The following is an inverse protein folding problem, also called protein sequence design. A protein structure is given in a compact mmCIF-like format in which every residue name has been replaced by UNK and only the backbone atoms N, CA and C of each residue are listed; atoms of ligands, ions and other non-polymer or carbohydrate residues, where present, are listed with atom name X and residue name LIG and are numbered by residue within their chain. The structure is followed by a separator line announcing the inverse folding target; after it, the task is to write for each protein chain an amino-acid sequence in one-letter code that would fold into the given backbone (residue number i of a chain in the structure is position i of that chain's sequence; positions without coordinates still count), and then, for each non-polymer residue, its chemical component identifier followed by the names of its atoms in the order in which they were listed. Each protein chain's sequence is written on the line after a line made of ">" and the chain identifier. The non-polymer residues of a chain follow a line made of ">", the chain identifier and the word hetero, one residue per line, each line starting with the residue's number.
data_IF_375986324415
#
_entry.id   IF_375986324415
#
_cell.length_a   1.000
_cell.length_b   1.000
_cell.length_c   1.000
_cell.angle_alpha   90.00
_cell.angle_beta   90.00
_cell.angle_gamma   90.00
#
_symmetry.space_group_name_H-M   'P 1'
#
loop_
_entity.id
_entity.type
_entity.pdbx_description
1 polymer ?
#
# COMPACT_ATOMS: atom_id res chain seq x y z
N UNK A 1 8.52 8.49 19.86
CA UNK A 1 7.79 9.79 19.71
C UNK A 1 7.61 10.99 21.02
N UNK A 2 7.64 12.18 20.39
CA UNK A 2 7.37 12.89 21.56
C UNK A 2 5.84 12.82 21.83
N UNK A 3 5.20 12.63 23.00
CA UNK A 3 3.52 13.07 23.17
C UNK A 3 2.53 13.51 22.20
N UNK A 4 2.96 14.54 21.59
CA UNK A 4 2.70 15.06 20.48
C UNK A 4 2.44 14.77 18.65
N UNK A 5 3.64 13.44 18.43
CA UNK A 5 3.59 13.03 17.50
C UNK A 5 3.39 11.84 17.60
N UNK A 6 2.22 11.54 17.30
CA UNK A 6 1.19 10.41 17.30
C UNK A 6 1.30 10.15 15.68
N UNK A 7 0.78 8.33 15.71
CA UNK A 7 0.28 7.82 14.78
C UNK A 7 -1.11 8.42 14.38
N UNK A 8 -2.08 8.64 15.48
CA UNK A 8 -3.13 9.71 15.65
C UNK A 8 -2.94 11.20 15.06
N UNK A 9 -2.15 11.49 15.57
CA UNK A 9 -2.26 13.49 15.24
C UNK A 9 -1.56 13.49 13.78
N UNK A 10 -0.59 12.99 13.69
CA UNK A 10 0.26 12.83 12.34
C UNK A 10 -0.62 12.43 11.06
N UNK A 11 -1.37 11.40 11.08
CA UNK A 11 -1.29 10.78 9.87
C UNK A 11 -3.22 10.52 10.32
N UNK A 12 -4.26 9.93 10.86
CA UNK A 12 -5.26 9.45 11.19
C UNK A 12 -6.20 10.86 11.09
N UNK A 13 -5.99 11.51 11.59
CA UNK A 13 -6.40 13.10 12.25
C UNK A 13 -6.87 13.91 10.89
N UNK A 14 -5.54 14.14 10.14
CA UNK A 14 -5.44 15.00 8.74
C UNK A 14 -6.44 14.23 7.85
N UNK A 15 -6.33 12.80 7.73
CA UNK A 15 -7.53 11.88 6.92
C UNK A 15 -8.40 11.75 7.27
N UNK A 16 -8.89 11.91 8.49
CA UNK A 16 -10.36 12.24 9.03
C UNK A 16 -11.06 13.35 8.30
N UNK A 17 -10.01 14.56 8.97
CA UNK A 17 -10.55 15.85 8.62
C UNK A 17 -10.83 15.64 7.12
N UNK A 18 -9.95 15.13 6.55
CA UNK A 18 -9.72 15.11 4.69
C UNK A 18 -11.38 14.42 4.09
N UNK A 19 -11.50 13.28 4.87
CA UNK A 19 -12.82 12.38 4.45
C UNK A 19 -14.11 13.28 5.13
N UNK A 20 -13.94 13.88 6.17
CA UNK A 20 -15.37 14.73 6.81
C UNK A 20 -15.29 16.08 5.78
N UNK A 21 -14.53 16.57 5.12
CA UNK A 21 -14.36 17.75 4.03
C UNK A 21 -15.35 17.30 2.86
N UNK A 22 -14.42 15.99 2.50
CA UNK A 22 -15.43 15.64 1.21
C UNK A 22 -16.58 14.64 1.21
N UNK A 23 -16.72 14.57 2.48
CA UNK A 23 -18.11 13.99 2.53
C UNK A 23 -18.91 14.94 3.23
N UNK A 24 -19.74 15.90 3.01
CA UNK A 24 -20.23 16.48 4.42
C UNK A 24 -21.78 16.42 4.50
N UNK A 25 -22.36 15.53 5.39
CA UNK A 25 -23.91 15.57 5.80
C UNK A 25 -24.58 16.65 5.83
N UNK A 26 -25.37 16.74 4.76
CA UNK A 26 -26.50 18.34 4.94
C UNK A 26 -27.88 17.83 4.45
N UNK A 27 -28.65 18.50 5.09
CA UNK A 27 -30.04 18.32 4.44
C UNK A 27 -30.31 18.41 2.67
N UNK A 28 -28.83 18.65 2.18
CA UNK A 28 -29.29 18.66 0.71
C UNK A 28 -28.62 18.07 0.02
N UNK A 29 -27.42 16.99 0.80
CA UNK A 29 -26.77 16.06 0.09
C UNK A 29 -27.15 14.77 0.99
N UNK A 30 -28.19 13.89 -0.36
CA UNK A 30 -28.23 12.57 0.45
C UNK A 30 -27.05 11.86 0.42
N UNK A 31 -27.14 10.95 1.32
CA UNK A 31 -26.00 9.98 1.46
C UNK A 31 -25.79 9.13 0.18
N UNK A 32 -24.73 9.20 -0.30
CA UNK A 32 -24.12 8.18 -1.84
C UNK A 32 -22.84 7.73 -1.17
N UNK A 33 -21.90 7.12 -2.30
CA UNK A 33 -20.90 6.49 -2.49
C UNK A 33 -20.26 7.10 -1.36
N UNK A 34 -19.22 6.90 -0.55
CA UNK A 34 -17.98 8.17 0.44
C UNK A 34 -17.17 8.19 -0.98
N UNK A 35 -16.82 9.67 -0.64
CA UNK A 35 -15.57 10.13 -1.80
C UNK A 35 -14.47 9.70 -0.58
N UNK A 36 -13.23 9.53 -1.70
CA UNK A 36 -11.76 8.98 -0.58
C UNK A 36 -11.14 10.60 -0.30
N UNK A 37 -9.80 10.39 -0.36
CA UNK A 37 -8.99 11.56 0.08
C UNK A 37 -8.46 12.36 -0.97
N UNK A 38 -8.42 11.64 -2.61
CA UNK A 38 -8.39 12.59 -3.74
C UNK A 38 -9.06 13.15 -4.59
N UNK A 39 -8.94 14.67 -4.49
CA UNK A 39 -9.92 15.34 -5.19
C UNK A 39 -10.30 14.91 -6.67
N UNK A 40 -9.62 14.25 -7.39
CA UNK A 40 -9.16 14.24 -9.07
C UNK A 40 -10.12 12.31 -9.17
N UNK A 41 -9.87 11.71 -8.04
CA UNK A 41 -10.75 10.36 -8.11
C UNK A 41 -11.03 9.62 -6.37
N UNK A 42 -12.06 10.52 -6.58
CA UNK A 42 -12.88 10.41 -5.13
C UNK A 42 -12.85 8.41 -5.21
N UNK A 43 -13.73 7.86 -6.20
CA UNK A 43 -13.27 6.78 -6.01
C UNK A 43 -12.45 5.66 -5.47
N UNK A 44 -11.11 6.66 -5.42
CA UNK A 44 -9.52 5.76 -5.26
C UNK A 44 -9.47 5.74 -3.86
N UNK A 45 -9.38 4.24 -3.52
CA UNK A 45 -9.03 4.19 -2.05
C UNK A 45 -7.38 4.67 -1.65
N UNK A 46 -7.53 5.45 -0.36
CA UNK A 46 -5.93 5.57 0.72
C UNK A 46 -5.28 4.24 0.91
N UNK A 47 -4.17 3.77 0.46
CA UNK A 47 -3.75 2.59 0.70
C UNK A 47 -2.59 3.14 1.69
N UNK A 48 -2.82 3.04 2.98
CA UNK A 48 -2.76 3.22 4.09
C UNK A 48 -1.45 2.37 5.33
N UNK A 49 -0.38 2.64 4.56
CA UNK A 49 0.82 1.81 5.19
C UNK A 49 1.06 1.70 6.49
N UNK A 50 1.13 1.11 7.31
CA UNK A 50 1.47 1.06 8.80
C UNK A 50 2.90 -0.01 9.25
N UNK A 51 3.76 0.57 9.28
CA UNK A 51 5.23 0.04 9.31
C UNK A 51 5.38 -0.36 10.75
N UNK A 52 4.74 -1.85 11.29
CA UNK A 52 5.66 -1.95 12.42
C UNK A 52 7.44 -2.49 12.20
N UNK A 53 8.18 -1.58 13.60
CA UNK A 53 9.56 -1.74 14.04
C UNK A 53 9.48 -2.06 14.99
N UNK A 54 8.59 -2.57 15.95
CA UNK A 54 8.47 -3.36 17.50
C UNK A 54 8.00 -4.41 16.50
N UNK A 55 8.34 -5.08 18.01
CA UNK A 55 7.44 -6.58 18.48
C UNK A 55 5.94 -6.02 18.07
N UNK A 56 5.44 -7.74 17.08
CA UNK A 56 4.06 -6.96 16.57
C UNK A 56 3.14 -7.13 17.94
N UNK A 57 3.35 -8.36 18.93
CA UNK A 57 2.76 -8.49 19.46
C UNK A 57 2.27 -7.03 20.75
N UNK A 58 3.04 -6.51 21.12
CA UNK A 58 3.44 -5.01 21.99
C UNK A 58 2.19 -3.72 21.22
N UNK A 59 2.89 -4.14 20.08
CA UNK A 59 2.22 -2.81 18.82
C UNK A 59 0.78 -3.08 18.65
N UNK A 60 0.29 -4.24 18.31
CA UNK A 60 -0.43 -4.30 17.21
C UNK A 60 -1.90 -3.96 17.48
N UNK A 61 -2.22 -4.14 19.46
CA UNK A 61 -3.12 -3.95 19.79
C UNK A 61 -3.74 -2.21 19.57
N UNK A 62 -2.19 -1.43 19.71
CA UNK A 62 -2.53 0.02 19.88
C UNK A 62 -2.57 0.67 18.60
N UNK A 63 -2.22 -0.58 17.40
CA UNK A 63 -2.45 0.30 15.98
C UNK A 63 -3.86 -0.20 15.89
N UNK A 64 -4.44 -1.08 16.18
CA UNK A 64 -6.13 -1.45 16.19
C UNK A 64 -6.68 -0.24 17.08
N UNK A 65 -6.53 0.06 17.84
CA UNK A 65 -6.94 0.76 19.01
C UNK A 65 -6.72 2.11 18.46
N UNK A 66 -5.89 2.83 18.06
CA UNK A 66 -5.56 4.10 16.93
C UNK A 66 -6.26 3.92 15.69
N UNK A 67 -7.16 3.00 15.11
CA UNK A 67 -7.66 2.84 14.23
C UNK A 67 -9.57 3.06 14.27
N UNK A 68 -9.91 3.42 15.84
CA UNK A 68 -11.13 3.17 15.87
C UNK A 68 -12.00 4.36 15.24
N UNK A 69 -11.46 5.39 15.36
CA UNK A 69 -12.02 6.53 14.03
C UNK A 69 -12.18 6.26 12.91
N UNK A 70 -11.67 6.20 12.62
CA UNK A 70 -11.88 5.48 10.86
C UNK A 70 -12.73 4.28 10.46
N UNK A 71 -12.79 3.43 11.71
CA UNK A 71 -13.82 2.08 11.95
C UNK A 71 -14.75 2.77 12.18
N UNK A 72 -15.35 3.44 13.20
CA UNK A 72 -16.77 4.02 13.30
C UNK A 72 -17.06 4.80 12.64
N UNK A 73 -16.61 5.57 11.66
CA UNK A 73 -16.85 6.26 10.56
C UNK A 73 -17.18 5.74 9.66
N UNK A 74 -16.82 3.99 8.94
CA UNK A 74 -17.26 3.63 8.39
C UNK A 74 -15.93 4.05 7.30
N UNK A 75 -15.11 4.28 7.29
CA UNK A 75 -13.93 4.43 6.34
C UNK A 75 -13.03 3.65 5.91
N UNK A 76 -13.20 2.43 6.47
CA UNK A 76 -11.86 1.29 5.79
C UNK A 76 -12.69 -0.06 5.22
N UNK A 77 -11.39 0.06 4.35
CA UNK A 77 -12.08 -1.00 3.50
C UNK A 77 -12.26 -2.36 4.23
N UNK A 78 -13.21 -3.36 3.82
CA UNK A 78 -13.29 -4.57 5.42
C UNK A 78 -13.49 -5.87 4.79
N UNK A 79 -13.23 -6.90 5.32
CA UNK A 79 -13.51 -8.37 4.60
C UNK A 79 -13.93 -9.20 5.44
N UNK A 80 -15.59 -9.43 5.35
CA UNK A 80 -15.88 -10.37 5.96
C UNK A 80 -15.91 -12.23 6.49
N UNK A 81 -14.69 -12.52 5.49
CA UNK A 81 -14.69 -13.90 5.16
C UNK A 81 -15.11 -14.11 3.67
N UNK A 82 -16.46 -13.36 3.13
CA UNK A 82 -16.97 -13.69 2.07
C UNK A 82 -16.84 -12.33 1.51
N UNK A 83 -17.28 -11.63 1.38
CA UNK A 83 -16.97 -10.12 1.06
C UNK A 83 -16.39 -9.00 1.05
N UNK A 84 -15.54 -8.69 0.20
CA UNK A 84 -14.41 -7.28 0.36
C UNK A 84 -15.50 -5.98 -0.05
N UNK A 85 -15.96 -5.11 0.97
CA UNK A 85 -16.25 -4.02 1.01
C UNK A 85 -15.00 -3.04 0.95
N UNK A 86 -14.82 -2.44 -0.34
CA UNK A 86 -13.89 -1.47 -0.68
C UNK A 86 -14.43 -0.25 0.00
N UNK A 87 -13.79 0.89 0.93
CA UNK A 87 -14.20 1.90 1.26
C UNK A 87 -12.58 3.31 1.07
N UNK A 88 -12.75 4.22 1.42
CA UNK A 88 -12.30 5.23 1.13
C UNK A 88 -10.69 4.98 1.91
N UNK A 89 -10.22 3.78 2.42
CA UNK A 89 -9.13 3.90 3.46
C UNK A 89 -8.74 2.61 3.39
N UNK A 90 -7.58 1.99 2.72
CA UNK A 90 -7.78 0.83 3.23
C UNK A 90 -6.34 0.89 3.71
N UNK A 91 -6.20 0.13 4.76
CA UNK A 91 -4.97 0.10 5.93
C UNK A 91 -3.94 -1.32 5.73
N UNK A 92 -3.34 -1.51 5.06
CA UNK A 92 -2.06 -2.36 4.85
C UNK A 92 -0.76 -2.31 6.06
N UNK A 93 -0.44 -3.85 6.88
CA UNK A 93 0.16 -3.74 7.65
C UNK A 93 1.46 -4.33 7.15
N UNK A 94 2.34 -3.61 7.53
CA UNK A 94 3.75 -4.25 6.94
C UNK A 94 4.91 -3.97 7.94
N UNK A 95 6.41 -3.96 7.69
CA UNK A 95 7.57 -4.84 8.53
C UNK A 95 7.32 -5.96 8.95
N UNK A 96 7.13 -5.61 11.14
CA UNK A 96 6.86 -6.74 11.66
C UNK A 96 5.35 -6.78 11.90
N UNK A 97 4.56 -6.88 11.41
CA UNK A 97 3.36 -7.24 11.17
C UNK A 97 3.05 -8.73 11.09
N UNK A 98 2.12 -9.43 11.64
CA UNK A 98 2.33 -10.83 11.24
C UNK A 98 0.91 -11.30 10.53
N UNK A 99 0.98 -12.34 9.82
CA UNK A 99 0.03 -12.56 8.73
C UNK A 99 -1.11 -13.49 10.13
N UNK A 100 -0.53 -14.23 10.93
CA UNK A 100 -1.60 -14.90 12.27
C UNK A 100 -2.61 -13.42 12.75
N UNK A 101 -2.02 -12.56 13.02
CA UNK A 101 -2.47 -11.22 13.75
C UNK A 101 -3.59 -10.52 12.70
N UNK A 102 -3.01 -10.15 11.59
CA UNK A 102 -4.14 -9.84 10.34
C UNK A 102 -5.56 -11.14 10.18
N UNK A 103 -5.11 -12.19 10.40
CA UNK A 103 -6.19 -13.30 9.65
C UNK A 103 -7.11 -13.48 10.94
N UNK A 104 -6.61 -13.55 12.27
CA UNK A 104 -7.38 -13.42 13.54
C UNK A 104 -8.89 -12.65 13.47
N UNK A 105 -8.64 -11.46 12.75
CA UNK A 105 -9.46 -10.55 12.96
C UNK A 105 -11.09 -10.53 11.99
N UNK A 106 -12.24 -10.42 12.41
CA UNK A 106 -13.19 -10.85 11.86
C UNK A 106 -14.25 -9.70 12.23
N UNK A 107 -14.63 -8.82 11.31
CA UNK A 107 -14.33 -9.02 10.03
C UNK A 107 -12.74 -7.72 10.18
N UNK A 108 -12.12 -8.09 9.06
CA UNK A 108 -10.88 -7.64 8.55
C UNK A 108 -10.77 -5.94 8.82
N UNK A 109 -10.15 -5.13 8.74
CA UNK A 109 -9.96 -3.84 8.07
C UNK A 109 -8.68 -3.72 8.11
N UNK A 110 -7.65 -4.68 8.78
CA UNK A 110 -6.27 -4.01 8.08
C UNK A 110 -5.86 -5.33 7.74
N UNK A 111 -5.12 -5.34 6.75
CA UNK A 111 -4.66 -6.13 4.90
C UNK A 111 -3.21 -6.51 5.37
N UNK A 112 -2.97 -7.68 5.27
CA UNK A 112 -1.06 -8.22 5.31
C UNK A 112 -0.18 -7.34 3.85
N UNK A 113 0.62 -6.95 4.14
CA UNK A 113 1.78 -6.78 3.14
C UNK A 113 2.80 -7.97 2.77
N UNK A 114 2.42 -8.94 2.04
CA UNK A 114 2.93 -10.25 1.57
C UNK A 114 4.26 -9.99 1.00
N UNK A 115 5.43 -10.89 1.39
CA UNK A 115 6.63 -10.45 0.61
C UNK A 115 6.11 -11.07 -0.54
N UNK A 116 6.51 -10.19 -1.90
CA UNK A 116 6.68 -10.30 -2.90
C UNK A 116 7.61 -11.31 -3.73
N UNK A 117 8.82 -11.42 -2.92
CA UNK A 117 9.79 -11.89 -3.75
C UNK A 117 9.44 -13.92 -3.09
N UNK A 118 8.70 -14.09 -1.45
CA UNK A 118 8.40 -15.05 -1.30
C UNK A 118 6.64 -15.89 -1.64
N UNK A 119 5.86 -15.06 -2.26
CA UNK A 119 4.57 -15.55 -2.63
C UNK A 119 4.67 -17.49 -3.01
N UNK A 120 5.77 -17.47 -3.78
CA UNK A 120 5.24 -19.01 -3.86
C UNK A 120 5.83 -19.88 -2.72
N UNK A 121 5.94 -19.10 -1.52
CA UNK A 121 6.43 -20.33 -0.42
C UNK A 121 5.10 -20.63 0.23
N UNK A 122 5.16 -22.26 0.67
CA UNK A 122 3.96 -22.63 0.94
C UNK A 122 3.30 -21.89 2.40
N UNK A 123 4.04 -20.80 2.69
CA UNK A 123 3.36 -19.96 4.24
C UNK A 123 2.37 -19.49 3.50
N UNK A 124 2.51 -18.52 2.07
CA UNK A 124 1.90 -17.88 1.44
C UNK A 124 1.32 -17.91 0.10
N UNK A 125 1.45 -19.65 -0.28
CA UNK A 125 0.91 -19.99 -1.63
C UNK A 125 -0.93 -19.81 -1.65
N UNK A 126 -1.19 -19.79 -0.23
CA UNK A 126 -2.96 -19.13 -0.36
C UNK A 126 -3.46 -18.11 -0.63
N UNK A 127 -2.56 -17.10 -0.17
CA UNK A 127 -2.70 -15.82 0.04
C UNK A 127 -3.57 -15.14 -1.12
N UNK A 128 -4.28 -14.10 -1.38
CA UNK A 128 -5.70 -13.88 -2.31
C UNK A 128 -5.57 -12.07 -1.73
N UNK A 129 -5.75 -11.40 -2.70
CA UNK A 129 -5.77 -9.88 -2.75
C UNK A 129 -7.04 -9.77 -1.22
N UNK A 130 -7.49 -10.60 -1.03
CA UNK A 130 -8.55 -10.67 0.16
C UNK A 130 -8.04 -10.86 1.65
N UNK A 131 -6.76 -10.96 1.97
CA UNK A 131 -5.93 -11.05 2.81
C UNK A 131 -4.27 -10.31 2.53
N UNK A 132 -4.35 -9.76 1.41
CA UNK A 132 -2.93 -8.98 0.96
C UNK A 132 -3.26 -8.60 -0.18
N UNK A 133 -4.11 -7.59 -0.57
CA UNK A 133 -4.42 -6.81 -1.78
C UNK A 133 -2.93 -6.20 -2.18
N UNK A 134 -1.30 -6.17 -1.50
CA UNK A 134 -0.28 -5.42 -1.78
C UNK A 134 0.73 -6.69 -1.50
N UNK A 135 1.40 -6.76 -2.41
CA UNK A 135 2.64 -7.28 -1.93
C UNK A 135 4.12 -6.87 -2.09
N UNK A 136 4.98 -6.37 -1.36
CA UNK A 136 6.02 -5.56 -1.46
C UNK A 136 7.47 -6.55 -1.33
N UNK A 137 8.51 -5.89 -1.74
CA UNK A 137 9.93 -6.51 -1.68
C UNK A 137 10.77 -5.22 -2.26
N UNK A 138 12.53 -5.35 -1.46
CA UNK A 138 13.31 -4.66 -1.02
C UNK A 138 13.61 -4.92 -3.20
N UNK A 139 13.81 -3.95 -3.30
CA UNK A 139 14.37 -3.67 -5.13
C UNK A 139 15.62 -3.92 -4.92
N UNK A 140 17.02 -3.33 -4.14
CA UNK A 140 18.13 -3.61 -4.10
C UNK A 140 18.14 -5.08 -4.18
N UNK A 141 17.46 -5.79 -2.91
CA UNK A 141 17.70 -7.22 -2.93
C UNK A 141 17.10 -8.28 -3.95
N UNK A 142 16.18 -7.69 -4.64
CA UNK A 142 15.49 -8.77 -6.07
C UNK A 142 16.92 -8.21 -7.08
N UNK A 143 16.96 -7.08 -7.20
CA UNK A 143 17.67 -6.49 -8.75
C UNK A 143 18.96 -6.62 -8.25
N UNK A 144 19.64 -6.25 -7.23
CA UNK A 144 21.15 -5.67 -7.00
C UNK A 144 21.17 -4.05 -7.93
N UNK A 145 22.40 -4.02 -8.23
CA UNK A 145 22.75 -3.01 -8.85
C UNK A 145 22.58 -2.90 -10.68
N UNK A 146 21.78 -1.75 -10.96
CA UNK A 146 21.44 -1.21 -12.07
C UNK A 146 22.29 -0.55 -12.62
N UNK A 147 22.87 -0.71 -13.59
CA UNK A 147 23.83 -0.70 -14.45
C UNK A 147 23.66 0.24 -15.94
N UNK A 148 24.41 0.77 -16.50
CA UNK A 148 23.34 1.91 -17.31
C UNK A 148 22.45 2.15 -17.91
N UNK A 149 21.82 2.24 -16.73
CA UNK A 149 20.52 2.69 -16.54
C UNK A 149 19.20 1.78 -17.16
N UNK A 150 19.64 0.22 -17.62
CA UNK A 150 19.05 -0.14 -18.12
C UNK A 150 18.59 -1.81 -16.95
N UNK A 151 18.02 -2.63 -16.91
CA UNK A 151 18.10 -3.97 -16.21
C UNK A 151 18.61 -5.26 -17.42
N UNK A 152 19.07 -5.86 -16.99
CA UNK A 152 20.35 -6.80 -17.93
C UNK A 152 18.59 -7.98 -18.06
N UNK A 153 18.88 -9.04 -18.75
CA UNK A 153 17.62 -10.29 -18.87
C UNK A 153 17.63 -10.91 -17.67
N UNK A 154 18.47 -10.74 -16.66
CA UNK A 154 18.37 -12.18 -15.48
C UNK A 154 16.99 -11.25 -14.42
N UNK A 155 17.21 -9.28 -14.63
CA UNK A 155 16.83 -9.23 -14.07
C UNK A 155 15.35 -8.91 -14.51
N UNK A 156 14.75 -8.64 -15.75
CA UNK A 156 13.47 -8.60 -16.07
C UNK A 156 13.06 -9.79 -15.84
N UNK A 157 13.73 -10.56 -15.98
CA UNK A 157 13.33 -12.50 -16.32
C UNK A 157 12.33 -12.13 -14.26
N UNK A 158 13.72 -11.96 -13.75
CA UNK A 158 13.18 -12.37 -12.02
C UNK A 158 11.76 -10.69 -11.66
N UNK A 159 11.87 -9.78 -12.14
CA UNK A 159 10.20 -9.01 -12.51
C UNK A 159 9.16 -9.24 -12.77
N UNK A 160 9.25 -9.69 -14.03
CA UNK A 160 8.31 -10.67 -14.73
C UNK A 160 7.58 -11.57 -14.20
N UNK A 161 8.83 -12.64 -13.51
CA UNK A 161 8.15 -13.72 -12.56
C UNK A 161 7.53 -13.51 -11.68
N UNK A 162 7.69 -12.40 -10.45
CA UNK A 162 7.57 -11.89 -9.28
C UNK A 162 6.31 -11.28 -9.63
N UNK A 163 5.76 -10.09 -11.16
CA UNK A 163 4.73 -9.50 -11.26
C UNK A 163 3.74 -10.80 -11.37
N UNK A 164 4.18 -11.65 -12.20
CA UNK A 164 3.35 -12.85 -12.38
C UNK A 164 2.72 -13.59 -11.64
N UNK A 165 3.45 -14.02 -10.41
CA UNK A 165 3.09 -14.67 -9.27
C UNK A 165 2.27 -14.10 -8.10
N UNK A 166 2.42 -12.52 -8.16
CA UNK A 166 1.28 -11.51 -7.75
C UNK A 166 0.01 -11.68 -8.10
N UNK A 167 -0.08 -10.86 -9.82
CA UNK A 167 -1.17 -11.13 -10.69
C UNK A 167 -2.48 -12.14 -10.64
N UNK A 168 -0.96 -13.46 -10.77
CA UNK A 168 -2.16 -14.82 -10.52
C UNK A 168 -3.36 -14.85 -9.44
N UNK A 169 -2.49 -13.94 -7.73
CA UNK A 169 -3.58 -14.24 -6.98
C UNK A 169 -4.25 -12.79 -7.02
N UNK A 170 -4.42 -12.13 -8.13
CA UNK A 170 -5.01 -10.71 -8.11
C UNK A 170 -4.42 -9.83 -6.63
N UNK A 171 -3.21 -9.74 -6.75
CA UNK A 171 -2.31 -9.15 -5.48
C UNK A 171 -1.65 -8.17 -6.61
N UNK A 172 -1.40 -6.92 -6.07
CA UNK A 172 -0.42 -5.51 -6.25
C UNK A 172 0.79 -6.14 -5.77
N UNK A 173 1.80 -5.79 -7.61
CA UNK A 173 3.01 -5.29 -6.74
C UNK A 173 3.47 -4.47 -6.29
N UNK A 174 4.28 -4.02 -5.55
CA UNK A 174 5.19 -3.40 -5.10
C UNK A 174 6.65 -3.24 -4.73
N UNK A 175 7.94 -2.04 -4.88
CA UNK A 175 9.04 -2.70 -4.59
C UNK A 175 9.81 -1.33 -4.08
N UNK A 176 10.32 -1.15 -2.53
CA UNK A 176 10.71 0.11 -2.08
C UNK A 176 12.31 -0.44 -2.14
N UNK A 177 13.12 1.01 -1.40
CA UNK A 177 14.19 0.72 -1.62
C UNK A 177 14.80 1.07 -2.83
N UNK A 178 14.30 1.77 -4.19
CA UNK A 178 14.66 2.28 -5.35
C UNK A 178 15.82 2.74 -5.19
N UNK A 179 17.03 3.03 -6.18
CA UNK A 179 17.90 4.05 -6.13
C UNK A 179 17.50 5.18 -6.51
N UNK A 180 17.75 5.91 -5.48
CA UNK A 180 17.19 7.47 -5.16
C UNK A 180 18.14 8.34 -6.19
N UNK A 181 19.41 7.91 -6.24
CA UNK A 181 20.11 8.66 -7.22
C UNK A 181 21.75 7.50 -7.48
N UNK A 182 22.00 8.13 -9.12
CA UNK A 182 21.92 9.41 -9.68
C UNK A 182 20.74 9.60 -10.39
N UNK A 183 19.54 10.77 -10.75
CA UNK A 183 18.54 10.94 -11.12
C UNK A 183 18.29 10.17 -12.30
N UNK A 184 18.51 10.16 -13.05
CA UNK A 184 18.48 9.46 -14.73
C UNK A 184 19.08 7.51 -14.69
N UNK A 185 19.53 7.24 -13.57
CA UNK A 185 19.14 5.81 -13.20
C UNK A 185 17.34 5.70 -12.09
N UNK A 186 17.16 6.51 -11.23
CA UNK A 186 16.10 6.78 -11.16
C UNK A 186 14.97 6.59 -11.48
N UNK A 187 14.83 7.45 -12.77
CA UNK A 187 13.76 7.81 -13.78
C UNK A 187 13.77 6.75 -14.68
N UNK A 188 15.04 6.22 -14.95
CA UNK A 188 15.02 4.80 -15.94
C UNK A 188 14.10 3.72 -14.96
N UNK A 189 15.05 2.86 -13.70
CA UNK A 189 14.24 2.34 -12.95
C UNK A 189 12.58 2.88 -12.96
N UNK A 190 11.97 3.60 -12.91
CA UNK A 190 10.61 4.21 -12.68
C UNK A 190 9.87 3.81 -13.87
N UNK A 191 10.44 4.26 -14.65
CA UNK A 191 10.17 3.32 -16.42
C UNK A 191 10.14 2.35 -16.56
N UNK A 192 10.87 1.82 -16.44
CA UNK A 192 10.99 -0.24 -16.58
C UNK A 192 10.40 -0.33 -15.82
N UNK A 193 9.66 0.08 -14.35
CA UNK A 193 8.46 -0.68 -13.75
C UNK A 193 7.60 -0.67 -13.74
N UNK A 194 7.12 1.06 -14.13
CA UNK A 194 5.74 1.12 -15.22
C UNK A 194 5.48 0.31 -16.55
N UNK A 195 6.55 0.60 -17.40
CA UNK A 195 6.52 -0.47 -18.41
C UNK A 195 6.47 -1.90 -18.63
N UNK A 196 6.39 -2.38 -17.57
CA UNK A 196 6.56 -3.94 -17.27
C UNK A 196 5.39 -4.14 -16.63
N UNK A 197 4.71 -3.11 -15.89
CA UNK A 197 3.65 -3.15 -15.06
C UNK A 197 3.30 -3.23 -13.84
N UNK A 198 4.45 -2.75 -13.28
CA UNK A 198 4.30 -2.87 -11.74
C UNK A 198 2.97 -1.95 -10.89
N UNK A 199 1.89 -2.19 -10.19
CA UNK A 199 0.93 -2.04 -9.89
C UNK A 199 1.13 -0.27 -9.02
N UNK A 200 1.93 -0.27 -8.11
CA UNK A 200 2.55 0.90 -6.89
C UNK A 200 4.24 1.05 -7.47
N UNK A 201 3.76 2.50 -7.64
CA UNK A 201 5.38 2.83 -7.55
C UNK A 201 5.83 3.52 -6.66
N UNK A 202 7.04 2.80 -5.88
CA UNK A 202 7.30 3.91 -4.28
C UNK A 202 8.21 5.03 -4.65
N UNK A 203 7.68 5.96 -4.55
CA UNK A 203 8.86 7.47 -4.43
C UNK A 203 8.75 8.02 -2.94
N UNK A 204 9.76 8.59 -3.03
CA UNK A 204 10.25 9.24 -1.80
C UNK A 204 10.11 11.14 -2.29
N UNK A 205 10.20 10.93 -3.57
CA UNK A 205 10.33 12.42 -4.34
C UNK A 205 9.13 12.80 -5.23
N UNK A 206 7.98 12.87 -4.24
CA UNK A 206 6.46 13.49 -4.83
C UNK A 206 6.92 14.10 -6.30
N UNK A 207 7.13 15.26 -5.89
CA UNK A 207 7.49 16.83 -6.70
C UNK A 207 8.14 15.76 -8.22
N UNK A 208 10.03 14.84 -8.07
CA UNK A 208 10.00 14.37 -9.27
C UNK A 208 9.10 13.12 -9.77
N UNK A 209 8.14 12.23 -9.10
CA UNK A 209 7.41 11.72 -9.49
C UNK A 209 6.33 12.36 -10.46
N UNK A 210 5.87 13.28 -10.14
CA UNK A 210 4.99 14.29 -10.78
C UNK A 210 5.06 14.49 -12.28
N UNK A 211 6.72 15.38 -12.06
CA UNK A 211 7.07 16.05 -13.32
C UNK A 211 7.65 14.76 -13.84
N UNK A 212 8.21 13.64 -13.98
CA UNK A 212 8.42 12.50 -14.94
C UNK A 212 7.44 12.14 -15.40
N UNK A 213 6.26 12.36 -14.95
CA UNK A 213 4.63 11.63 -15.98
C UNK A 213 4.51 13.16 -16.66
N UNK A 214 4.46 14.13 -16.06
CA UNK A 214 3.93 15.11 -17.06
C UNK A 214 4.94 15.37 -18.02
N UNK A 215 6.37 15.06 -18.15
CA UNK A 215 7.52 15.41 -19.42
C UNK A 215 7.56 14.10 -20.12
N UNK A 216 6.61 13.31 -20.25
CA UNK A 216 6.92 11.83 -20.91
C UNK A 216 5.37 12.23 -22.23
N UNK A 217 5.30 13.41 -22.16
CA UNK A 217 4.22 13.65 -23.48
C UNK A 217 4.61 13.96 -25.07
#
# INVERSE_FOLDING_TARGET
>A
MSDKRTLQSLYLEPILDTLHRLNPSTRFVQPGEQNGVFDTSSGQTLYFFIDLKTAADETWPAVLEALKPLRSGDWLTTYDGTTLRKNPVTVIGTGNTQLSDVLASSPRDVFFDAPLAELNDSKYQDLTANESPIASTNFASSFGEVRKREFNDTQLETLRTQLDMAHEKGIMARYWNQPAYPIGTRNAVWRILWDEGVDLLNVDDLAGAAAFWEGTG
#
